data_IF_571071584461
#
_entry.id   IF_571071584461
#
_cell.length_a   1.000
_cell.length_b   1.000
_cell.length_c   1.000
_cell.angle_alpha   90.00
_cell.angle_beta   90.00
_cell.angle_gamma   90.00
#
_symmetry.space_group_name_H-M   'P 1'
#
loop_
_entity.id
_entity.type
_entity.pdbx_description
1 polymer ?
#
# COMPACT_ATOMS: atom_id res chain seq x y z
N UNK A 1 -28.88 -6.31 19.08
CA UNK A 1 -28.70 -5.41 17.79
C UNK A 1 -27.87 -4.41 18.47
N UNK A 2 -26.89 -3.75 18.43
CA UNK A 2 -26.18 -2.31 19.21
C UNK A 2 -27.26 -1.05 18.79
N UNK A 3 -27.62 -0.66 19.94
CA UNK A 3 -28.44 0.10 20.46
C UNK A 3 -27.88 1.57 19.85
N UNK A 4 -28.24 2.47 18.43
CA UNK A 4 -27.06 3.19 17.85
C UNK A 4 -27.56 4.44 18.47
N UNK A 5 -28.20 5.06 19.30
CA UNK A 5 -28.19 5.48 20.36
C UNK A 5 -27.55 6.00 21.20
N UNK A 6 -26.60 5.12 22.00
CA UNK A 6 -25.96 4.75 22.55
C UNK A 6 -24.29 4.28 22.26
N UNK A 7 -24.75 3.83 21.30
CA UNK A 7 -23.17 3.34 20.34
C UNK A 7 -22.82 4.15 19.27
N UNK A 8 -21.45 3.99 19.30
CA UNK A 8 -20.66 4.57 17.45
C UNK A 8 -20.22 3.16 17.22
N UNK A 9 -21.11 3.07 15.57
CA UNK A 9 -20.08 1.95 14.84
C UNK A 9 -19.47 3.03 13.94
N UNK A 10 -17.63 2.54 13.52
CA UNK A 10 -17.03 2.99 12.87
C UNK A 10 -16.40 1.31 11.89
N UNK A 11 -17.05 1.46 10.52
CA UNK A 11 -16.62 0.24 9.64
C UNK A 11 -15.67 1.06 8.63
N UNK A 12 -14.39 0.22 8.23
CA UNK A 12 -13.29 0.46 7.24
C UNK A 12 -12.76 -0.88 7.30
N UNK A 13 -11.87 -0.48 5.61
CA UNK A 13 -11.00 -1.47 5.56
C UNK A 13 -9.58 -0.91 5.84
N UNK A 14 -8.41 -2.16 6.09
CA UNK A 14 -7.44 -2.21 5.92
C UNK A 14 -6.82 -1.97 4.65
N UNK A 15 -7.36 -1.99 3.85
CA UNK A 15 -6.85 -1.96 1.93
C UNK A 15 -7.87 -2.03 0.77
N UNK A 16 -7.63 -1.84 -0.23
CA UNK A 16 -8.30 -2.18 -1.09
C UNK A 16 -7.82 -2.73 -2.17
N UNK A 17 -8.36 -3.89 -3.09
CA UNK A 17 -8.16 -4.77 -3.65
C UNK A 17 -8.70 -4.48 -5.42
N UNK A 18 -7.61 -5.01 -6.31
CA UNK A 18 -7.21 -4.62 -7.96
C UNK A 18 -7.49 -5.77 -8.50
N UNK A 19 -7.67 -6.21 -9.64
CA UNK A 19 -7.34 -7.24 -10.62
C UNK A 19 -6.02 -7.14 -11.35
N UNK A 20 -5.58 -8.11 -11.00
CA UNK A 20 -4.08 -8.15 -11.69
C UNK A 20 -4.17 -8.98 -13.15
N UNK A 21 -3.83 -8.59 -14.26
CA UNK A 21 -4.02 -8.89 -15.26
C UNK A 21 -2.25 -8.90 -15.90
N UNK A 22 -1.39 -8.79 -15.22
CA UNK A 22 0.27 -9.06 -15.64
C UNK A 22 0.44 -8.86 -13.98
N UNK A 23 1.69 -9.60 -14.05
CA UNK A 23 3.11 -9.23 -12.85
C UNK A 23 4.25 -9.45 -14.02
N UNK A 24 5.15 -8.33 -12.81
CA UNK A 24 6.37 -8.18 -13.39
C UNK A 24 7.49 -8.98 -12.16
N UNK A 25 8.71 -9.60 -12.51
CA UNK A 25 9.38 -9.46 -11.81
C UNK A 25 11.01 -7.90 -11.48
N UNK A 26 11.24 -7.16 -10.71
CA UNK A 26 11.81 -6.53 -10.53
C UNK A 26 13.26 -6.82 -10.65
N UNK A 27 13.41 -8.01 -10.22
CA UNK A 27 14.33 -8.89 -9.67
C UNK A 27 15.01 -9.13 -11.15
N UNK A 28 13.89 -9.93 -11.75
CA UNK A 28 14.82 -10.37 -13.42
C UNK A 28 14.95 -9.20 -14.07
N UNK A 29 14.15 -8.58 -14.36
CA UNK A 29 14.29 -7.19 -14.97
C UNK A 29 15.93 -6.74 -15.18
N UNK A 30 16.41 -5.88 -13.93
CA UNK A 30 17.61 -5.77 -13.37
C UNK A 30 18.67 -6.74 -14.03
N UNK A 31 18.46 -8.75 -13.64
CA UNK A 31 19.65 -9.39 -14.07
C UNK A 31 19.53 -9.48 -15.53
N UNK A 32 18.50 -9.07 -15.87
CA UNK A 32 19.08 -8.94 -17.65
C UNK A 32 19.76 -7.74 -17.98
N UNK A 33 19.27 -6.66 -17.25
CA UNK A 33 20.25 -5.75 -16.87
C UNK A 33 21.65 -5.99 -16.55
N UNK A 34 21.40 -7.06 -16.28
CA UNK A 34 23.63 -7.53 -15.35
C UNK A 34 23.79 -6.85 -14.01
N UNK A 35 22.56 -6.82 -13.43
CA UNK A 35 22.36 -5.90 -12.06
C UNK A 35 21.58 -7.39 -10.86
N UNK A 36 22.57 -6.86 -10.05
CA UNK A 36 22.10 -8.11 -9.24
C UNK A 36 21.25 -7.21 -8.00
N UNK A 37 20.01 -7.76 -7.41
CA UNK A 37 19.02 -7.21 -6.06
C UNK A 37 18.66 -8.64 -5.44
N UNK A 38 18.13 -8.08 -4.12
CA UNK A 38 17.09 -9.29 -3.50
C UNK A 38 16.02 -8.17 -3.41
N UNK A 39 14.78 -9.19 -3.65
CA UNK A 39 13.74 -8.60 -3.94
C UNK A 39 12.60 -8.76 -2.26
N UNK A 40 12.13 -8.34 -1.82
CA UNK A 40 11.43 -8.48 -0.95
C UNK A 40 9.84 -7.78 -0.76
N UNK A 41 8.58 -9.32 -0.96
CA UNK A 41 7.33 -8.73 -1.48
C UNK A 41 6.71 -7.68 0.09
N UNK A 42 6.08 -7.10 -0.38
CA UNK A 42 5.21 -6.08 0.83
C UNK A 42 3.72 -6.99 1.63
N UNK A 43 3.41 -7.96 0.66
CA UNK A 43 2.51 -9.03 1.16
C UNK A 43 2.66 -10.35 1.37
N UNK A 44 3.79 -10.37 1.64
CA UNK A 44 4.32 -11.74 1.78
C UNK A 44 3.72 -12.22 3.38
N UNK A 45 2.82 -13.30 3.18
CA UNK A 45 2.08 -13.39 4.95
C UNK A 45 2.49 -14.85 4.93
N UNK A 46 2.82 -15.55 3.95
CA UNK A 46 3.55 -17.02 4.59
C UNK A 46 2.60 -18.01 3.92
N UNK A 47 1.80 -17.43 3.39
CA UNK A 47 0.40 -18.47 2.51
C UNK A 47 0.25 -18.42 1.33
N UNK A 48 1.46 -18.66 0.50
CA UNK A 48 1.68 -19.12 -1.14
C UNK A 48 -0.63 -18.85 -1.45
N UNK A 49 -1.27 -19.33 -1.05
CA UNK A 49 -2.41 -19.51 -1.40
C UNK A 49 -3.14 -18.36 -1.88
N UNK A 50 -3.17 -16.88 -1.10
CA UNK A 50 -3.68 -15.65 -1.59
C UNK A 50 -3.73 -14.62 -2.67
N UNK A 51 -2.06 -14.90 -2.79
CA UNK A 51 -1.89 -14.29 -3.99
C UNK A 51 -0.64 -14.13 -4.50
N UNK A 52 -0.29 -15.93 -4.20
CA UNK A 52 1.07 -16.61 -4.89
C UNK A 52 2.57 -15.43 -4.93
N UNK A 53 2.22 -14.93 -4.01
CA UNK A 53 3.55 -14.20 -3.16
C UNK A 53 3.51 -12.22 -4.38
N UNK A 54 2.69 -12.19 -5.45
CA UNK A 54 2.76 -11.28 -6.06
C UNK A 54 2.06 -9.89 -5.33
N UNK A 55 2.82 -9.11 -5.23
CA UNK A 55 1.80 -7.56 -4.89
C UNK A 55 2.10 -6.23 -5.33
N UNK A 56 1.55 -5.39 -5.08
CA UNK A 56 1.61 -4.03 -6.01
C UNK A 56 2.79 -3.15 -5.53
N UNK A 57 3.71 -3.52 -4.59
CA UNK A 57 5.02 -2.79 -4.33
C UNK A 57 6.34 -4.19 -3.77
N UNK A 58 7.49 -3.91 -4.25
CA UNK A 58 8.55 -4.76 -3.77
C UNK A 58 9.47 -3.93 -3.36
N UNK A 59 10.21 -4.41 -2.23
CA UNK A 59 11.41 -3.72 -1.71
C UNK A 59 12.64 -4.67 -2.34
N UNK A 60 13.82 -3.54 -2.56
CA UNK A 60 14.98 -4.10 -3.04
C UNK A 60 16.25 -3.72 -2.21
N UNK A 61 16.87 -4.85 -2.05
CA UNK A 61 18.19 -4.45 -1.40
C UNK A 61 19.25 -4.67 -2.69
N UNK A 62 20.45 -4.05 -1.91
CA UNK A 62 21.43 -4.34 -3.20
C UNK A 62 22.86 -4.81 -2.06
N UNK A 63 24.04 -5.69 -2.95
CA UNK A 63 24.79 -5.53 -2.08
C UNK A 63 26.26 -4.46 -2.14
N UNK A 64 25.97 -4.39 -3.60
CA UNK A 64 26.73 -3.04 -3.33
C UNK A 64 25.82 -1.28 -3.61
N UNK A 65 25.72 -0.45 -2.72
CA UNK A 65 24.50 0.78 -2.77
C UNK A 65 24.59 1.08 -4.23
N UNK A 66 26.11 1.30 -4.91
CA UNK A 66 25.99 2.13 -6.21
C UNK A 66 25.43 1.41 -7.36
N UNK A 67 24.34 0.35 -6.83
CA UNK A 67 23.92 -0.14 -8.39
C UNK A 67 22.63 0.44 -8.28
N UNK A 68 22.41 0.63 -6.94
CA UNK A 68 20.86 1.37 -6.87
C UNK A 68 20.44 2.34 -7.99
N UNK A 69 21.03 3.52 -8.26
CA UNK A 69 20.92 4.35 -9.46
C UNK A 69 20.47 3.82 -10.46
N UNK A 70 21.52 3.22 -11.49
CA UNK A 70 20.95 2.43 -12.34
C UNK A 70 20.17 1.58 -12.59
N UNK A 71 19.63 0.54 -11.39
CA UNK A 71 18.81 -0.08 -11.06
C UNK A 71 17.14 0.79 -10.87
N UNK A 72 17.58 1.85 -10.71
CA UNK A 72 16.31 2.65 -10.70
C UNK A 72 15.98 3.29 -12.05
N UNK A 73 17.36 3.58 -12.96
CA UNK A 73 16.86 4.27 -14.28
C UNK A 73 16.25 2.85 -15.21
N UNK A 74 17.01 1.67 -14.89
CA UNK A 74 16.05 0.60 -15.88
C UNK A 74 14.85 0.24 -15.47
N UNK A 75 14.47 0.08 -14.19
CA UNK A 75 13.16 0.34 -13.54
C UNK A 75 12.15 1.12 -14.42
N UNK A 76 12.52 2.10 -14.22
CA UNK A 76 11.48 3.34 -14.60
C UNK A 76 10.75 3.35 -15.91
N UNK A 77 11.93 2.45 -16.94
CA UNK A 77 11.31 2.21 -18.43
C UNK A 77 10.52 0.79 -18.70
N UNK A 78 10.18 0.17 -17.88
CA UNK A 78 9.84 -0.99 -17.54
C UNK A 78 8.39 -0.58 -17.63
N UNK A 79 7.40 -0.98 -18.55
CA UNK A 79 6.30 -0.64 -18.99
C UNK A 79 5.02 -2.18 -17.51
N UNK A 80 4.78 -1.13 -17.07
CA UNK A 80 4.03 -1.58 -15.81
C UNK A 80 4.83 -1.57 -14.10
N UNK A 81 5.68 -0.20 -14.31
CA UNK A 81 6.46 -0.20 -13.32
C UNK A 81 5.54 1.47 -13.03
N UNK A 82 5.00 2.00 -12.04
CA UNK A 82 4.78 3.66 -11.81
C UNK A 82 5.39 3.99 -11.43
N UNK A 83 6.10 3.52 -10.33
CA UNK A 83 7.00 4.47 -9.50
C UNK A 83 8.18 3.44 -9.03
N UNK A 84 9.50 4.77 -8.88
CA UNK A 84 10.57 3.63 -8.34
C UNK A 84 11.32 4.85 -7.06
N UNK A 85 11.13 4.46 -5.67
CA UNK A 85 11.89 5.64 -4.80
C UNK A 85 13.21 4.89 -3.98
N UNK A 86 14.15 5.64 -4.24
CA UNK A 86 14.53 5.76 -3.17
C UNK A 86 14.67 5.44 -1.99
N UNK A 87 15.40 5.07 -0.84
CA UNK A 87 14.86 5.22 0.85
C UNK A 87 15.14 6.34 0.94
N UNK A 88 15.90 7.18 0.72
CA UNK A 88 15.42 9.10 1.39
C UNK A 88 14.33 9.36 0.62
N UNK A 89 13.99 8.75 -0.60
CA UNK A 89 12.40 9.45 -0.85
C UNK A 89 11.40 8.77 -0.24
N UNK A 90 11.46 7.51 0.30
CA UNK A 90 10.19 6.89 0.94
C UNK A 90 9.32 7.75 2.13
N UNK A 91 9.94 9.07 2.76
CA UNK A 91 9.21 9.77 3.21
C UNK A 91 8.07 10.76 2.27
N UNK A 92 8.14 10.27 1.09
CA UNK A 92 6.94 11.02 0.14
C UNK A 92 5.53 10.54 0.24
N UNK A 93 6.05 8.99 0.52
CA UNK A 93 4.69 8.05 0.13
C UNK A 93 4.32 7.63 2.39
N UNK A 94 4.94 9.05 3.13
CA UNK A 94 4.81 8.26 4.43
C UNK A 94 5.48 7.26 5.03
N UNK A 95 6.30 6.61 4.01
CA UNK A 95 7.43 5.56 4.64
C UNK A 95 8.33 5.42 5.16
N UNK A 96 8.87 5.01 6.13
CA UNK A 96 9.95 5.14 7.49
C UNK A 96 11.16 4.81 6.65
N UNK A 97 12.16 5.72 6.35
CA UNK A 97 13.31 5.63 5.33
C UNK A 97 13.97 4.74 5.63
N UNK A 98 14.32 4.39 7.13
CA UNK A 98 15.09 3.48 7.62
C UNK A 98 14.53 1.72 8.08
N UNK A 99 13.45 1.73 7.29
CA UNK A 99 12.71 0.19 7.19
C UNK A 99 12.11 -0.04 6.08
N UNK A 100 12.55 0.82 4.55
CA UNK A 100 12.77 0.35 3.73
C UNK A 100 13.51 -0.35 2.86
N UNK A 101 13.63 -0.82 2.01
CA UNK A 101 14.58 -1.10 1.33
C UNK A 101 15.50 0.03 0.37
N UNK A 102 16.69 -0.55 -0.60
CA UNK A 102 17.37 0.54 -1.02
C UNK A 102 17.01 0.83 -2.18
N UNK A 103 15.92 0.59 -2.37
CA UNK A 103 14.88 1.04 -3.49
C UNK A 103 13.30 0.28 -3.16
N UNK A 104 12.27 1.38 -3.17
CA UNK A 104 10.55 0.36 -3.40
C UNK A 104 10.18 0.74 -4.70
N UNK A 105 9.96 -0.15 -5.05
CA UNK A 105 9.33 -0.40 -6.22
C UNK A 105 7.31 -0.33 -6.25
N UNK A 106 6.59 0.31 -7.24
CA UNK A 106 5.12 0.60 -7.28
C UNK A 106 5.11 0.11 -8.36
N UNK A 107 4.24 -1.57 -8.42
CA UNK A 107 3.48 -1.52 -9.96
C UNK A 107 2.11 -0.75 -9.93
N UNK A 108 2.34 -0.55 -11.60
CA UNK A 108 0.98 0.14 -12.21
C UNK A 108 -0.37 -0.59 -11.58
N UNK A 109 -1.58 -0.17 -11.72
CA UNK A 109 -2.70 -0.65 -11.17
C UNK A 109 -3.42 -1.89 -11.83
N UNK A 110 -2.78 -2.56 -13.00
CA UNK A 110 -3.25 -3.86 -13.34
C UNK A 110 -1.93 -4.72 -12.71
N UNK A 111 -0.89 -4.59 -12.35
CA UNK A 111 0.55 -5.09 -12.64
C UNK A 111 0.95 -5.53 -11.24
N UNK A 112 1.09 -6.69 -10.93
CA UNK A 112 1.61 -7.19 -9.57
C UNK A 112 3.21 -7.52 -10.01
N UNK A 113 3.67 -6.82 -8.80
CA UNK A 113 5.14 -7.22 -8.84
C UNK A 113 5.43 -8.48 -7.91
N UNK A 114 6.58 -9.61 -8.54
CA UNK A 114 7.33 -10.84 -7.72
C UNK A 114 8.78 -10.89 -8.02
N UNK A 115 8.91 -11.91 -7.37
CA UNK A 115 10.78 -12.03 -7.45
C UNK A 115 10.60 -13.90 -8.52
N UNK A 116 11.37 -13.62 -9.46
CA UNK A 116 11.49 -15.15 -9.43
C UNK A 116 13.26 -14.87 -10.52
N UNK A 117 13.92 -16.25 -10.69
CA UNK A 117 15.23 -16.34 -10.91
C UNK A 117 15.28 -16.31 -12.80
N UNK A 118 14.20 -17.13 -13.04
CA UNK A 118 14.17 -17.59 -14.75
C UNK A 118 12.31 -17.45 -15.44
N UNK A 119 12.96 -17.49 -16.38
CA UNK A 119 11.74 -17.05 -17.40
C UNK A 119 11.55 -15.81 -18.13
N UNK A 120 10.31 -14.85 -18.24
CA UNK A 120 10.06 -13.76 -18.82
C UNK A 120 10.02 -13.04 -17.59
N UNK A 121 10.86 -11.63 -17.42
CA UNK A 121 10.68 -10.68 -16.55
C UNK A 121 9.43 -10.01 -16.51
N UNK A 122 8.48 -10.58 -17.63
CA UNK A 122 6.94 -9.86 -17.72
C UNK A 122 5.93 -11.52 -17.56
N UNK A 123 4.78 -11.41 -16.91
CA UNK A 123 3.83 -12.43 -17.49
C UNK A 123 2.33 -11.52 -17.43
N UNK A 124 1.44 -12.91 -18.10
CA UNK A 124 0.46 -12.47 -17.97
C UNK A 124 -0.19 -13.16 -17.18
N UNK A 125 -1.42 -12.82 -16.20
CA UNK A 125 -2.30 -13.16 -15.22
C UNK A 125 -3.67 -13.17 -15.41
N UNK A 126 -4.23 -14.61 -15.27
CA UNK A 126 -5.49 -14.54 -15.19
C UNK A 126 -6.03 -15.21 -13.84
N UNK A 127 -7.23 -14.03 -13.23
CA UNK A 127 -7.77 -14.44 -12.10
C UNK A 127 -6.97 -14.00 -10.83
N UNK A 128 -5.80 -13.29 -10.70
CA UNK A 128 -5.37 -12.88 -9.72
C UNK A 128 -5.84 -11.74 -9.44
N UNK A 129 -6.03 -11.54 -8.17
CA UNK A 129 -6.16 -10.15 -6.93
C UNK A 129 -4.68 -10.19 -6.40
N UNK A 130 -5.03 -8.48 -6.19
CA UNK A 130 -3.76 -8.08 -5.37
C UNK A 130 -3.78 -6.89 -4.83
N UNK A 131 -3.32 -6.53 -3.77
CA UNK A 131 -3.46 -5.00 -3.41
C UNK A 131 -1.90 -5.00 -3.17
N UNK A 132 -1.71 -3.84 -2.25
CA UNK A 132 -0.34 -2.71 -1.58
C UNK A 132 0.60 -2.09 -2.45
N UNK A 133 0.01 -1.79 -3.67
CA UNK A 133 0.25 -0.43 -4.74
C UNK A 133 -0.53 0.95 -4.38
N UNK A 134 -0.14 1.61 -4.88
CA UNK A 134 -0.42 3.05 -4.73
C UNK A 134 -2.15 2.99 -5.10
N UNK A 135 -2.67 2.26 -6.35
CA UNK A 135 -3.87 1.61 -6.70
C UNK A 135 -5.17 1.18 -5.61
N UNK A 136 -4.67 0.94 -4.25
CA UNK A 136 -5.73 0.00 -3.39
C UNK A 136 -5.83 0.89 -2.00
N UNK A 137 -5.40 2.30 -2.27
CA UNK A 137 -5.30 3.07 -0.78
C UNK A 137 -7.07 3.16 -1.05
N UNK A 138 -8.14 3.25 -1.62
CA UNK A 138 -9.48 3.46 -1.67
C UNK A 138 -9.98 3.05 -1.39
N UNK A 139 -10.35 2.90 0.26
CA UNK A 139 -11.29 2.14 0.96
C UNK A 139 -12.57 2.93 1.26
N UNK A 140 -13.77 1.50 1.84
CA UNK A 140 -14.68 2.00 2.25
C UNK A 140 -14.52 2.68 3.96
N UNK A 141 -15.01 3.92 4.29
CA UNK A 141 -15.48 4.36 5.46
C UNK A 141 -17.05 4.99 5.39
N UNK A 142 -17.46 4.49 6.96
CA UNK A 142 -18.77 4.61 7.52
C UNK A 142 -18.33 5.08 8.72
N UNK A 143 -19.13 5.88 9.52
CA UNK A 143 -19.26 5.76 11.04
C UNK A 143 -20.66 6.20 11.08
N UNK A 144 -21.56 5.73 11.85
CA UNK A 144 -23.21 5.84 12.36
C UNK A 144 -23.29 5.26 14.13
N UNK A 145 -24.11 6.66 14.38
CA UNK A 145 -24.48 6.01 15.96
C UNK A 145 -24.59 7.40 16.44
N UNK A 146 -24.62 7.23 17.82
CA UNK A 146 -24.65 8.44 19.20
C UNK A 146 -22.95 9.71 18.55
N UNK A 147 -23.85 10.66 18.63
CA UNK A 147 -22.76 11.76 18.25
C UNK A 147 -22.41 12.15 16.81
N UNK A 148 -22.44 11.38 15.97
CA UNK A 148 -22.55 11.43 14.70
C UNK A 148 -23.72 11.48 13.51
N UNK A 149 -23.13 12.86 12.91
CA UNK A 149 -24.61 13.37 11.72
C UNK A 149 -25.00 12.62 10.35
N UNK A 150 -25.51 11.91 10.83
CA UNK A 150 -26.67 11.56 9.54
C UNK A 150 -26.28 12.29 7.90
N UNK A 151 -26.33 11.32 7.29
CA UNK A 151 -26.27 12.12 5.77
C UNK A 151 -24.81 12.68 5.04
N UNK A 152 -24.18 12.82 5.97
CA UNK A 152 -22.71 13.29 5.69
C UNK A 152 -21.42 13.04 4.57
N UNK A 153 -20.99 13.26 3.67
CA UNK A 153 -20.39 12.65 2.85
C UNK A 153 -19.00 12.76 3.10
N UNK A 154 -17.80 12.08 3.59
CA UNK A 154 -16.57 12.04 4.29
C UNK A 154 -15.90 12.40 2.94
N UNK A 155 -15.21 13.32 3.08
CA UNK A 155 -14.25 14.00 1.39
C UNK A 155 -12.85 14.01 2.21
N UNK A 156 -12.34 13.17 1.51
CA UNK A 156 -10.40 13.00 1.95
C UNK A 156 -10.80 12.43 3.30
N UNK A 157 -11.29 11.93 3.86
CA UNK A 157 -10.89 11.12 5.50
C UNK A 157 -10.23 9.42 5.08
N UNK A 158 -9.20 9.57 5.51
CA UNK A 158 -7.90 8.47 5.74
C UNK A 158 -7.91 7.95 7.28
N UNK A 159 -7.65 6.43 7.16
CA UNK A 159 -8.02 5.85 8.40
C UNK A 159 -7.25 6.02 9.60
N UNK A 160 -6.43 6.92 9.45
CA UNK A 160 -5.68 7.72 10.32
C UNK A 160 -6.39 8.71 11.44
N UNK A 161 -7.64 9.20 10.62
CA UNK A 161 -8.58 9.96 11.28
C UNK A 161 -9.91 9.63 12.12
N UNK A 162 -9.75 8.05 11.63
CA UNK A 162 -10.48 7.46 13.11
C UNK A 162 -10.42 7.76 14.14
N UNK A 163 -8.60 7.66 14.95
CA UNK A 163 -8.47 7.23 16.36
C UNK A 163 -8.80 8.72 16.87
N UNK A 164 -7.99 9.96 16.40
CA UNK A 164 -8.63 10.94 17.06
C UNK A 164 -10.45 11.64 16.98
N UNK A 165 -10.83 10.98 15.75
CA UNK A 165 -12.56 11.59 15.72
C UNK A 165 -13.34 10.11 16.55
N UNK A 166 -12.84 9.42 17.14
CA UNK A 166 -13.28 8.45 18.17
C UNK A 166 -12.81 8.79 19.76
N UNK A 167 -11.69 9.10 19.35
CA UNK A 167 -11.73 9.90 20.89
C UNK A 167 -12.31 11.19 21.41
N UNK A 168 -12.41 12.09 20.13
CA UNK A 168 -13.55 13.18 20.65
C UNK A 168 -14.89 12.23 20.80
N UNK A 169 -15.55 11.68 20.32
CA UNK A 169 -16.79 11.50 20.39
C UNK A 169 -16.81 10.84 21.81
N UNK A 170 -15.77 9.88 22.54
CA UNK A 170 -15.99 9.45 23.83
C UNK A 170 -15.23 10.27 24.88
N UNK A 171 -14.96 11.54 24.98
CA UNK A 171 -15.00 12.69 26.01
C UNK A 171 -13.41 12.65 25.98
N UNK A 172 -12.15 11.30 25.13
CA UNK A 172 -10.98 11.13 25.83
C UNK A 172 -10.04 11.94 24.70
N UNK A 173 -8.91 12.32 25.67
CA UNK A 173 -7.91 12.70 24.56
C UNK A 173 -6.55 11.64 24.12
N UNK A 174 -7.08 12.23 22.72
CA UNK A 174 -6.27 11.56 22.23
C UNK A 174 -4.65 11.34 21.92
N UNK A 175 -3.87 11.81 22.55
CA UNK A 175 -2.91 12.09 22.76
C UNK A 175 -2.09 12.46 21.28
N UNK A 176 -0.52 12.10 21.22
CA UNK A 176 0.42 11.91 19.36
C UNK A 176 -0.29 10.97 18.84
N UNK A 177 -1.35 11.36 18.25
CA UNK A 177 -1.78 10.82 16.78
C UNK A 177 -1.64 11.37 15.84
N UNK A 178 -1.88 10.26 14.78
CA UNK A 178 -1.67 11.29 13.18
C UNK A 178 -3.18 11.74 12.89
N UNK A 179 -3.84 12.11 11.62
CA UNK A 179 -4.86 12.37 10.76
C UNK A 179 -5.35 13.89 11.57
N UNK A 180 -7.13 13.81 11.58
CA UNK A 180 -7.64 15.15 12.10
C UNK A 180 -9.08 14.30 12.64
N UNK A 181 -9.50 15.03 13.38
CA UNK A 181 -11.26 14.69 13.96
C UNK A 181 -11.94 15.14 12.76
N UNK A 182 -12.37 14.50 12.43
CA UNK A 182 -13.39 14.65 11.14
C UNK A 182 -14.90 15.41 11.81
N UNK A 183 -14.75 16.42 11.96
CA UNK A 183 -15.85 17.63 12.84
C UNK A 183 -16.70 17.39 11.80
N UNK A 184 -16.83 17.41 10.37
CA UNK A 184 -17.91 17.23 9.70
C UNK A 184 -18.92 16.08 9.90
N UNK A 185 -18.53 15.47 10.53
CA UNK A 185 -19.23 13.75 10.78
C UNK A 185 -19.81 13.93 12.06
N UNK A 186 -19.66 14.85 12.75
CA UNK A 186 -20.07 14.95 14.25
C UNK A 186 -21.09 15.87 14.57
N UNK A 187 -22.18 15.49 15.59
CA UNK A 187 -23.38 16.23 15.57
C UNK A 187 -22.86 17.46 16.58
#
# INVERSE_FOLDING_TARGET
AYDLSESVVVLTADHGMNAKSRSVSPVRVLAEAGLRAHGVPLIRDGLFAHHRDLGGALYLYFDDPGAAGDARAVLAQVAGIDDVLSREEAGRDRLPPDRVGDLICWGAREVALGIWADGPAARDESGLRSHGSKHEQRIPMLLAGCGVRPGVELRGAETVDLMPTLCRLAGLEAGAVQGRVLEEALA
#
